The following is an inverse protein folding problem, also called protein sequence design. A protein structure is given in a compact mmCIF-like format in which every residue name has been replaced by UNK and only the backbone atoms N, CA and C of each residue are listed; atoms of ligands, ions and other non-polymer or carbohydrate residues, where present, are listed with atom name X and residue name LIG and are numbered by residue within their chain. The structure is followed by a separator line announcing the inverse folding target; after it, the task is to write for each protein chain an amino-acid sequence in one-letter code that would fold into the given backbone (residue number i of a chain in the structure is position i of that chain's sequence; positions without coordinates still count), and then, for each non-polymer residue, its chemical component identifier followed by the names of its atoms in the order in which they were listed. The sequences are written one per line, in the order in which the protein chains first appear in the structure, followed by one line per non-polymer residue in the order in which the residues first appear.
data_IF_894340793662
#
_entry.id   IF_894340793662
#
_cell.length_a   1.000
_cell.length_b   1.000
_cell.length_c   1.000
_cell.angle_alpha   90.00
_cell.angle_beta   90.00
_cell.angle_gamma   90.00
#
_symmetry.space_group_name_H-M   'P 1'
#
loop_
_entity.id
_entity.type
_entity.pdbx_description
1 polymer ?
#
# COMPACT_ATOMS: atom_id res chain seq x y z
N UNK A 1 -43.79 17.16 -64.13
CA UNK A 1 -44.21 17.68 -62.25
C UNK A 1 -43.36 16.12 -61.84
N UNK A 2 -42.32 16.85 -61.57
CA UNK A 2 -41.31 16.18 -60.09
C UNK A 2 -41.68 15.98 -58.74
N UNK A 3 -42.33 15.32 -57.80
CA UNK A 3 -42.46 15.20 -56.75
C UNK A 3 -41.29 15.14 -56.14
N UNK A 4 -40.93 15.97 -55.36
CA UNK A 4 -39.93 15.63 -54.50
C UNK A 4 -40.26 15.41 -52.86
N UNK A 5 -40.28 14.24 -52.45
CA UNK A 5 -40.17 13.74 -51.01
C UNK A 5 -38.88 14.41 -50.03
N UNK A 6 -39.37 15.09 -49.16
CA UNK A 6 -38.54 15.25 -48.27
C UNK A 6 -38.21 14.10 -47.10
N UNK A 7 -37.16 13.68 -46.88
CA UNK A 7 -35.68 12.55 -46.06
C UNK A 7 -36.51 13.04 -44.74
N UNK A 8 -37.31 12.83 -43.91
CA UNK A 8 -37.08 13.52 -42.33
C UNK A 8 -35.99 12.34 -41.64
N UNK A 9 -34.71 13.25 -41.19
CA UNK A 9 -33.67 12.03 -40.56
C UNK A 9 -34.49 12.46 -39.52
N UNK A 10 -34.45 11.09 -38.77
CA UNK A 10 -35.01 11.35 -36.83
C UNK A 10 -33.45 10.68 -36.44
N UNK A 11 -32.79 11.89 -35.96
CA UNK A 11 -31.92 11.48 -34.88
C UNK A 11 -32.58 11.08 -33.66
N UNK A 12 -32.46 10.18 -33.28
CA UNK A 12 -32.34 9.18 -32.04
C UNK A 12 -31.31 9.65 -31.32
N UNK A 13 -31.68 10.60 -30.14
CA UNK A 13 -30.53 10.72 -29.45
C UNK A 13 -30.31 9.96 -28.34
N UNK A 14 -29.44 8.97 -28.29
CA UNK A 14 -29.13 7.54 -27.41
C UNK A 14 -27.96 8.63 -26.56
N UNK A 15 -28.57 9.10 -25.64
CA UNK A 15 -27.56 9.90 -24.75
C UNK A 15 -28.08 9.90 -22.98
N UNK A 16 -29.20 9.23 -22.75
CA UNK A 16 -29.69 9.17 -21.81
C UNK A 16 -29.84 7.83 -20.75
N UNK A 17 -29.17 7.21 -21.04
CA UNK A 17 -28.82 5.80 -20.11
C UNK A 17 -27.64 5.92 -19.59
N UNK A 18 -26.85 6.17 -20.36
CA UNK A 18 -25.31 5.78 -19.48
C UNK A 18 -25.65 6.73 -18.10
N UNK A 19 -25.93 8.25 -18.00
CA UNK A 19 -25.66 9.02 -17.14
C UNK A 19 -26.64 8.65 -15.59
N UNK A 20 -27.74 7.45 -16.36
CA UNK A 20 -28.88 6.79 -15.11
C UNK A 20 -28.16 5.96 -14.30
N UNK A 21 -27.13 4.71 -14.82
CA UNK A 21 -26.56 4.04 -14.45
C UNK A 21 -25.36 4.23 -13.68
N UNK A 22 -24.23 5.32 -13.98
CA UNK A 22 -23.85 5.73 -13.33
C UNK A 22 -24.27 6.66 -11.95
N UNK A 23 -25.00 7.09 -11.84
CA UNK A 23 -25.87 8.21 -10.61
C UNK A 23 -26.03 6.62 -9.51
N UNK A 24 -27.25 5.89 -9.91
CA UNK A 24 -27.50 4.85 -9.19
C UNK A 24 -26.69 3.84 -8.74
N UNK A 25 -24.86 3.95 -9.41
CA UNK A 25 -23.98 2.97 -9.23
C UNK A 25 -23.48 3.93 -7.82
N UNK A 26 -23.27 5.10 -8.05
CA UNK A 26 -22.67 5.99 -6.67
C UNK A 26 -23.62 6.06 -5.48
N UNK A 27 -24.65 6.37 -5.66
CA UNK A 27 -25.66 5.58 -4.45
C UNK A 27 -25.51 4.88 -3.94
N UNK A 28 -25.77 3.65 -4.45
CA UNK A 28 -25.53 2.28 -3.74
C UNK A 28 -24.31 2.36 -3.07
N UNK A 29 -22.99 2.92 -3.52
CA UNK A 29 -21.96 2.56 -3.68
C UNK A 29 -22.05 3.71 -1.74
N UNK A 30 -22.64 4.92 -1.74
CA UNK A 30 -22.32 5.81 -0.81
C UNK A 30 -23.33 5.49 0.78
N UNK A 31 -24.59 4.98 0.03
CA UNK A 31 -25.25 3.86 0.99
C UNK A 31 -24.67 3.00 1.59
N UNK A 32 -24.01 2.21 1.22
CA UNK A 32 -23.42 0.97 1.93
C UNK A 32 -22.39 1.67 2.56
N UNK A 33 -21.28 2.51 2.28
CA UNK A 33 -20.14 2.96 2.82
C UNK A 33 -20.63 3.84 4.23
N UNK A 34 -21.59 4.92 3.46
CA UNK A 34 -22.46 5.45 4.71
C UNK A 34 -21.41 6.91 5.13
N UNK A 35 -20.97 7.23 3.46
CA UNK A 35 -20.33 8.30 3.12
C UNK A 35 -20.76 9.00 1.75
N UNK A 36 -20.26 10.00 2.00
CA UNK A 36 -20.64 10.78 0.36
C UNK A 36 -19.65 11.23 -0.81
N UNK A 37 -19.79 10.39 -1.51
CA UNK A 37 -18.79 11.22 -2.95
C UNK A 37 -18.49 12.90 -3.12
N UNK A 38 -17.19 12.61 -3.12
CA UNK A 38 -16.82 14.47 -2.87
C UNK A 38 -15.90 14.53 -4.02
N UNK A 39 -15.04 15.36 -4.25
CA UNK A 39 -14.12 16.06 -5.34
C UNK A 39 -12.87 15.20 -5.20
N UNK A 40 -12.47 14.41 -5.93
CA UNK A 40 -11.16 13.73 -6.20
C UNK A 40 -10.15 14.71 -6.26
N UNK A 41 -9.08 14.00 -5.14
CA UNK A 41 -7.38 15.01 -5.11
C UNK A 41 -6.60 15.05 -6.30
N UNK A 42 -6.54 13.62 -7.24
CA UNK A 42 -6.22 13.86 -8.36
C UNK A 42 -6.98 14.37 -9.26
N UNK A 43 -7.57 14.82 -9.25
CA UNK A 43 -8.70 16.05 -10.05
C UNK A 43 -9.42 14.71 -11.15
N UNK A 44 -10.02 15.43 -12.46
CA UNK A 44 -10.55 14.62 -13.62
C UNK A 44 -11.52 14.06 -13.10
N UNK A 45 -12.60 12.70 -13.71
CA UNK A 45 -13.29 12.32 -13.53
C UNK A 45 -13.54 11.01 -12.44
N UNK A 46 -12.81 10.93 -11.73
CA UNK A 46 -12.73 10.45 -10.96
C UNK A 46 -13.29 10.75 -9.46
N UNK A 47 -14.10 9.30 -8.99
CA UNK A 47 -15.23 9.19 -7.58
C UNK A 47 -14.53 8.67 -6.58
N UNK A 48 -14.31 10.06 -5.49
CA UNK A 48 -13.58 9.81 -4.63
C UNK A 48 -14.56 9.44 -3.24
N UNK A 49 -14.09 8.83 -2.26
CA UNK A 49 -14.82 8.62 -0.83
C UNK A 49 -14.02 8.94 0.00
N UNK A 50 -13.68 9.73 0.73
CA UNK A 50 -13.00 10.51 2.01
C UNK A 50 -13.72 9.19 3.17
N UNK A 51 -12.61 8.70 3.92
CA UNK A 51 -12.54 8.23 5.19
C UNK A 51 -13.71 7.37 5.52
N UNK A 52 -13.94 5.94 4.84
CA UNK A 52 -14.19 5.17 4.91
C UNK A 52 -14.19 4.29 5.99
N UNK A 53 -14.53 4.50 7.02
CA UNK A 53 -14.25 3.08 8.27
C UNK A 53 -14.37 1.75 7.72
N UNK A 54 -13.14 0.79 8.07
CA UNK A 54 -12.93 -0.32 7.65
C UNK A 54 -13.02 -1.26 9.21
N UNK A 55 -13.27 -0.38 10.62
CA UNK A 55 -12.90 -0.78 11.44
C UNK A 55 -13.67 -0.07 12.81
N UNK A 56 -13.42 -0.31 14.16
CA UNK A 56 -13.92 0.70 14.90
C UNK A 56 -12.69 1.68 16.00
N UNK A 57 -11.94 1.43 15.29
CA UNK A 57 -10.51 2.13 15.70
C UNK A 57 -10.81 3.60 15.31
N UNK A 58 -10.38 5.01 15.81
CA UNK A 58 -10.29 6.20 15.01
C UNK A 58 -9.49 5.94 13.96
N UNK A 59 -8.61 5.52 13.55
CA UNK A 59 -7.41 5.55 12.70
C UNK A 59 -7.99 4.43 11.61
N UNK A 60 -9.38 3.23 11.97
CA UNK A 60 -9.16 2.48 10.98
C UNK A 60 -9.91 3.26 9.72
N UNK A 61 -9.41 4.11 8.98
CA UNK A 61 -9.87 4.94 7.95
C UNK A 61 -9.55 4.27 6.82
N UNK A 62 -9.91 4.55 5.62
CA UNK A 62 -9.54 4.41 4.43
C UNK A 62 -10.35 5.28 3.56
N UNK A 63 -9.59 5.87 2.12
CA UNK A 63 -9.84 6.19 1.01
C UNK A 63 -10.14 5.63 0.38
N UNK A 64 -10.95 5.88 -0.78
CA UNK A 64 -11.50 5.07 -2.19
C UNK A 64 -11.34 6.24 -3.11
N UNK A 65 -10.73 5.65 -4.13
CA UNK A 65 -10.72 6.46 -5.31
C UNK A 65 -11.04 5.23 -6.58
N UNK A 66 -11.91 5.71 -7.41
CA UNK A 66 -12.56 5.10 -8.42
C UNK A 66 -11.92 5.04 -9.27
N UNK A 67 -11.61 4.48 -10.53
CA UNK A 67 -11.71 5.42 -11.91
C UNK A 67 -12.86 5.69 -12.53
N UNK A 68 -12.51 6.72 -13.58
CA UNK A 68 -13.87 7.78 -14.39
C UNK A 68 -14.91 6.33 -15.31
N UNK A 69 -13.80 5.16 -15.54
CA UNK A 69 -14.90 4.14 -16.36
C UNK A 69 -15.86 3.25 -15.58
N UNK A 70 -16.33 2.29 -16.58
CA UNK A 70 -17.71 1.83 -16.31
C UNK A 70 -16.99 0.61 -14.69
N UNK A 71 -15.77 0.03 -14.78
CA UNK A 71 -15.70 -1.18 -13.78
C UNK A 71 -13.67 -0.86 -13.96
N UNK A 72 -13.65 -1.26 -12.85
CA UNK A 72 -11.87 -1.45 -12.24
C UNK A 72 -11.39 -3.21 -12.38
N UNK A 73 -10.57 -2.98 -13.25
CA UNK A 73 -9.36 -3.80 -13.73
C UNK A 73 -9.13 -4.65 -12.86
N UNK A 74 -8.78 -3.95 -11.66
CA UNK A 74 -8.02 -4.23 -9.96
C UNK A 74 -7.80 -2.78 -9.37
N UNK A 75 -7.54 -3.42 -7.85
CA UNK A 75 -7.10 -2.32 -6.77
C UNK A 75 -5.90 -2.33 -6.40
N UNK A 76 -5.00 -1.22 -6.15
CA UNK A 76 -4.00 -0.85 -5.10
C UNK A 76 -4.39 -0.31 -3.88
N UNK A 77 -3.96 -1.36 -2.62
CA UNK A 77 -4.22 -1.11 -1.45
C UNK A 77 -3.08 -0.58 -1.09
N UNK A 78 -2.84 1.01 -0.26
CA UNK A 78 -1.61 1.76 -0.41
C UNK A 78 -1.80 1.80 1.24
N UNK A 79 -0.83 1.76 1.59
CA UNK A 79 -0.07 1.93 3.49
C UNK A 79 0.64 3.04 3.68
N UNK A 80 0.61 3.99 4.11
CA UNK A 80 1.66 5.68 3.73
C UNK A 80 2.31 5.04 4.64
N UNK A 81 3.62 6.25 4.58
CA UNK A 81 5.27 5.83 5.22
C UNK A 81 4.63 6.96 7.20
N UNK A 82 6.08 7.37 7.90
CA UNK A 82 5.56 7.82 8.90
C UNK A 82 6.54 7.16 9.95
N UNK A 83 7.04 5.83 9.88
CA UNK A 83 7.89 5.81 10.86
C UNK A 83 6.63 4.79 11.90
N UNK A 84 5.94 4.75 11.36
CA UNK A 84 4.32 4.25 12.63
C UNK A 84 3.93 5.23 14.03
N UNK A 85 4.58 6.59 13.34
CA UNK A 85 4.14 7.53 14.59
C UNK A 85 3.71 8.70 13.78
N UNK A 86 3.59 8.52 12.42
CA UNK A 86 3.27 10.13 11.50
C UNK A 86 2.54 9.46 10.35
N UNK A 87 1.88 10.13 9.52
CA UNK A 87 1.38 10.04 8.06
C UNK A 87 -0.07 9.98 8.37
N UNK A 88 -0.68 9.95 7.10
CA UNK A 88 -2.20 9.92 6.70
C UNK A 88 -2.37 9.32 5.45
N UNK A 89 -3.53 8.74 4.76
CA UNK A 89 -4.05 8.10 4.18
C UNK A 89 -3.69 9.32 3.05
N UNK A 90 -4.12 10.43 3.18
CA UNK A 90 -4.37 11.42 2.33
C UNK A 90 -2.57 11.19 1.28
N UNK A 91 -1.68 10.77 2.12
CA UNK A 91 -0.07 11.06 1.31
C UNK A 91 -0.29 9.78 0.19
N UNK A 92 -1.04 9.41 -0.24
CA UNK A 92 -1.17 9.02 -1.33
C UNK A 92 -0.90 9.28 -2.58
N UNK A 93 -1.67 10.53 -2.27
CA UNK A 93 -1.56 11.65 -3.18
C UNK A 93 -0.65 13.14 -3.85
N UNK A 94 0.26 13.32 -2.30
CA UNK A 94 1.45 13.57 -2.09
C UNK A 94 1.91 13.42 -3.68
N UNK A 95 3.06 15.08 -3.82
CA UNK A 95 3.62 15.28 -5.31
C UNK A 95 4.87 13.91 -5.61
N UNK A 96 5.21 13.09 -4.36
CA UNK A 96 5.74 11.71 -4.80
C UNK A 96 5.32 10.82 -5.49
N UNK A 97 4.07 10.70 -5.29
CA UNK A 97 3.55 9.44 -5.96
C UNK A 97 2.30 9.65 -7.08
N UNK A 98 1.85 11.10 -6.94
CA UNK A 98 1.27 11.70 -7.73
C UNK A 98 0.67 11.21 -8.99
N UNK A 99 2.24 11.19 -9.63
CA UNK A 99 2.10 10.24 -11.36
C UNK A 99 1.80 9.04 -11.43
N UNK A 100 2.50 8.52 -10.23
CA UNK A 100 2.23 6.54 -10.38
C UNK A 100 0.35 6.54 -10.17
N UNK A 101 -0.17 7.34 -9.05
CA UNK A 101 -1.48 6.84 -8.88
C UNK A 101 -1.93 7.57 -10.15
N UNK A 102 -1.90 9.02 -10.71
CA UNK A 102 -2.89 9.07 -11.95
C UNK A 102 -2.83 8.08 -13.36
N UNK A 103 -1.22 7.74 -13.62
CA UNK A 103 -1.23 6.79 -14.13
C UNK A 103 -2.64 5.87 -14.23
N UNK A 104 -2.16 5.14 -12.39
CA UNK A 104 -3.36 3.80 -12.17
C UNK A 104 -4.38 3.73 -12.64
N UNK A 105 -4.93 4.77 -11.97
CA UNK A 105 -6.30 5.45 -12.40
C UNK A 105 -6.68 5.75 -13.81
N UNK A 106 -5.90 6.50 -14.49
CA UNK A 106 -6.06 6.48 -16.21
C UNK A 106 -6.00 4.91 -16.99
N UNK A 107 -5.70 3.99 -16.37
CA UNK A 107 -5.42 2.82 -16.72
C UNK A 107 -6.46 1.57 -16.02
N UNK A 108 -7.71 2.24 -15.66
CA UNK A 108 -8.54 1.81 -14.64
C UNK A 108 -8.47 0.74 -13.50
N UNK A 109 -7.10 1.45 -12.77
CA UNK A 109 -6.95 0.77 -11.86
C UNK A 109 -7.32 1.62 -10.31
N UNK A 110 -8.44 1.09 -9.82
CA UNK A 110 -9.01 1.80 -8.15
C UNK A 110 -7.75 2.01 -7.47
N UNK A 111 -7.86 3.15 -6.77
CA UNK A 111 -6.57 3.24 -5.49
C UNK A 111 -7.53 3.16 -4.15
N UNK A 112 -7.06 2.67 -3.44
CA UNK A 112 -7.26 2.49 -1.53
C UNK A 112 -6.33 3.00 -1.02
N UNK A 113 -6.62 3.96 -0.27
CA UNK A 113 -5.03 4.30 1.12
C UNK A 113 -5.64 4.21 2.12
N UNK A 114 -5.20 3.55 3.23
CA UNK A 114 -5.71 3.22 4.56
C UNK A 114 -4.25 4.04 5.60
N UNK A 115 -5.04 4.22 6.75
CA UNK A 115 -4.53 4.76 7.38
C UNK A 115 -4.42 3.40 9.01
N UNK A 116 -3.78 3.51 9.53
CA UNK A 116 -3.37 2.70 10.17
C UNK A 116 -2.89 2.81 11.93
N UNK A 117 -3.50 2.21 12.58
CA UNK A 117 -2.78 2.47 14.64
C UNK A 117 -1.51 2.78 14.45
N UNK A 118 -1.11 4.14 14.99
CA UNK A 118 0.68 4.57 15.06
C UNK A 118 0.74 4.04 16.63
N UNK A 119 2.09 3.99 16.96
CA UNK A 119 3.00 3.69 17.87
C UNK A 119 2.20 5.12 19.05
N UNK A 120 2.02 6.05 18.60
CA UNK A 120 1.58 6.91 19.47
C UNK A 120 -0.03 6.89 20.27
N UNK A 121 -0.67 5.79 19.42
CA UNK A 121 -1.97 5.51 20.37
C UNK A 121 -2.36 4.67 21.30
N UNK A 122 -2.55 4.97 22.50
CA UNK A 122 -2.60 4.86 23.60
C UNK A 122 -3.70 3.06 23.60
N UNK A 123 -2.82 2.43 23.99
CA UNK A 123 -2.89 0.92 24.20
C UNK A 123 -2.97 -0.10 22.58
N UNK A 124 -2.09 0.73 21.65
CA UNK A 124 -1.08 -0.02 20.70
C UNK A 124 -0.36 -1.18 20.88
N UNK A 125 -0.27 -2.21 20.69
CA UNK A 125 0.41 -3.56 21.03
C UNK A 125 1.75 -3.27 19.58
N UNK A 126 2.03 -2.29 19.99
CA UNK A 126 3.57 -1.73 19.10
C UNK A 126 3.11 -1.62 17.35
N UNK A 127 4.51 -2.66 16.64
CA UNK A 127 4.38 -2.30 15.29
C UNK A 127 3.55 -3.58 14.77
N UNK A 128 2.90 -4.39 15.67
CA UNK A 128 2.17 -5.55 15.24
C UNK A 128 0.59 -4.94 14.91
N UNK A 129 -0.06 -3.67 15.73
CA UNK A 129 -0.98 -2.93 15.43
C UNK A 129 -1.00 -3.00 14.43
N UNK A 130 -0.31 -1.86 13.79
CA UNK A 130 -0.41 -1.63 12.18
C UNK A 130 -0.19 -2.84 10.98
N UNK A 131 0.71 -3.69 11.38
CA UNK A 131 0.55 -4.72 10.79
C UNK A 131 -0.90 -5.39 10.17
N UNK A 132 -1.89 -6.37 12.10
CA UNK A 132 -3.09 -6.56 11.90
C UNK A 132 -4.41 -5.76 11.24
N UNK A 133 -3.92 -4.20 11.20
CA UNK A 133 -4.88 -3.20 10.69
C UNK A 133 -4.71 -3.23 9.14
N UNK A 134 -3.52 -3.46 8.84
CA UNK A 134 -3.67 -4.05 6.87
C UNK A 134 -3.79 -5.26 7.02
N UNK A 135 -4.04 -6.09 7.87
CA UNK A 135 -5.05 -7.14 7.12
C UNK A 135 -6.54 -6.90 7.10
N UNK A 136 -7.17 -6.25 8.30
CA UNK A 136 -8.23 -6.14 8.47
C UNK A 136 -8.91 -5.07 7.47
N UNK A 137 -7.65 -4.26 6.69
CA UNK A 137 -8.37 -3.29 5.94
C UNK A 137 -8.61 -3.52 4.60
N UNK A 138 -7.30 -5.14 4.09
CA UNK A 138 -7.28 -5.56 3.26
C UNK A 138 -8.65 -6.84 3.06
N UNK A 139 -9.14 -7.66 4.33
CA UNK A 139 -10.19 -7.60 4.35
C UNK A 139 -11.13 -7.17 4.32
N UNK A 140 -11.81 -6.28 5.04
CA UNK A 140 -12.56 -5.03 4.42
C UNK A 140 -12.47 -4.69 2.99
N UNK A 141 -12.00 -4.15 2.11
CA UNK A 141 -11.75 -3.98 0.55
C UNK A 141 -12.25 -5.01 0.12
N UNK A 142 -11.66 -6.85 0.23
CA UNK A 142 -12.09 -7.64 -0.54
C UNK A 142 -13.76 -7.74 -0.50
N UNK A 143 -14.00 -7.48 0.86
CA UNK A 143 -15.30 -7.57 1.23
C UNK A 143 -16.58 -6.59 0.53
N UNK A 144 -16.41 -5.49 0.20
CA UNK A 144 -16.77 -4.40 -0.92
C UNK A 144 -16.00 -4.28 -2.64
N UNK A 145 -15.31 -5.05 -2.78
CA UNK A 145 -14.94 -5.76 -4.61
C UNK A 145 -16.06 -5.81 -5.43
N UNK A 146 -16.87 -6.49 -5.02
CA UNK A 146 -18.20 -6.37 -5.94
C UNK A 146 -19.09 -5.21 -6.09
N UNK A 147 -18.92 -4.42 -5.10
CA UNK A 147 -19.82 -3.19 -4.51
C UNK A 147 -18.74 -2.27 -5.25
N UNK A 148 -17.64 -2.14 -5.44
CA UNK A 148 -16.61 -1.02 -5.91
C UNK A 148 -16.70 -1.64 -7.70
N UNK A 149 -17.33 -2.29 -8.12
CA UNK A 149 -17.11 -3.25 -9.21
C UNK A 149 -15.88 -3.59 -9.94
N UNK A 150 -14.72 -3.86 -8.97
CA UNK A 150 -13.10 -4.74 -9.05
C UNK A 150 -13.92 -5.95 -9.43
N UNK A 151 -14.36 -5.96 -10.50
CA UNK A 151 -14.54 -7.67 -10.69
C UNK A 151 -13.28 -8.70 -10.73
N UNK A 152 -12.82 -8.24 -11.43
CA UNK A 152 -11.37 -9.34 -11.28
C UNK A 152 -10.69 -10.31 -9.92
N UNK A 153 -11.28 -9.63 -8.56
CA UNK A 153 -10.75 -9.71 -7.57
C UNK A 153 -9.59 -9.25 -7.48
N UNK A 154 -8.57 -9.03 -8.05
CA UNK A 154 -7.29 -8.96 -8.04
C UNK A 154 -6.75 -7.48 -7.32
N UNK A 155 -6.12 -8.03 -6.01
CA UNK A 155 -5.42 -6.65 -5.19
C UNK A 155 -4.05 -6.55 -5.62
N UNK A 156 -3.06 -5.23 -5.30
CA UNK A 156 -1.67 -5.21 -5.44
C UNK A 156 -1.67 -4.40 -4.10
N UNK A 157 -1.00 -4.77 -3.02
CA UNK A 157 -0.78 -3.97 -2.00
C UNK A 157 0.36 -3.58 -1.90
N UNK A 158 0.58 -2.15 -1.61
CA UNK A 158 1.18 -0.97 -1.97
C UNK A 158 1.88 -0.29 -0.26
N UNK A 159 3.19 0.12 -0.77
CA UNK A 159 2.85 1.06 0.83
C UNK A 159 4.50 2.06 0.93
N UNK A 160 5.21 2.83 1.24
CA UNK A 160 6.34 3.78 1.75
C UNK A 160 6.97 3.67 3.47
N UNK A 161 7.91 3.40 3.19
CA UNK A 161 8.60 3.21 4.00
C UNK A 161 8.04 2.39 5.59
N UNK A 162 6.99 2.61 6.52
CA UNK A 162 6.70 1.91 7.42
C UNK A 162 5.20 1.13 6.56
N UNK A 163 4.85 1.45 5.78
CA UNK A 163 3.72 1.25 4.67
C UNK A 163 4.14 0.05 4.08
N UNK A 164 5.35 0.05 3.57
CA UNK A 164 6.07 -0.98 3.17
C UNK A 164 6.06 -2.38 3.86
N UNK A 165 6.16 -1.94 5.25
CA UNK A 165 6.80 -3.24 6.24
C UNK A 165 4.88 -4.13 6.16
N UNK A 166 4.05 -3.27 6.16
CA UNK A 166 2.22 -3.43 6.43
C UNK A 166 2.58 -4.40 5.07
N UNK A 167 2.41 -3.61 4.08
CA UNK A 167 2.26 -4.00 2.62
C UNK A 167 3.14 -5.60 2.30
N UNK A 168 4.17 -5.49 2.62
CA UNK A 168 4.95 -6.93 2.95
C UNK A 168 4.81 -8.04 3.82
N UNK A 169 4.54 -7.72 5.15
CA UNK A 169 3.82 -8.50 6.07
C UNK A 169 2.78 -9.00 5.48
N UNK A 170 1.26 -8.37 4.75
CA UNK A 170 0.33 -8.82 4.70
C UNK A 170 0.38 -9.87 3.20
N UNK A 171 0.98 -9.47 2.68
CA UNK A 171 1.54 -10.09 0.98
C UNK A 171 2.31 -11.72 0.92
N UNK A 172 3.22 -11.74 2.41
CA UNK A 172 3.48 -12.83 2.31
C UNK A 172 3.21 -13.76 3.32
N UNK A 173 1.92 -13.80 3.65
CA UNK A 173 1.37 -14.69 4.74
C UNK A 173 0.10 -15.37 3.98
N UNK A 174 0.49 -16.38 3.80
CA UNK A 174 -0.36 -17.55 3.74
C UNK A 174 -1.46 -18.08 4.59
N UNK A 175 -2.82 -18.04 4.09
CA UNK A 175 -3.56 -17.48 2.90
C UNK A 175 -3.51 -16.23 2.75
N UNK A 176 -3.74 -14.86 3.71
CA UNK A 176 -3.88 -13.63 3.58
C UNK A 176 -3.37 -13.28 2.25
N UNK A 177 -2.58 -13.88 1.29
CA UNK A 177 -2.16 -13.44 0.14
C UNK A 177 -3.29 -14.04 -1.04
N UNK A 178 -3.75 -14.83 -0.60
CA UNK A 178 -4.95 -15.38 -1.63
C UNK A 178 -5.71 -14.04 -2.91
N UNK A 179 -5.46 -13.78 -4.08
CA UNK A 179 -5.96 -12.28 -4.88
C UNK A 179 -5.12 -10.91 -4.56
N UNK A 180 -4.03 -11.53 -4.16
CA UNK A 180 -3.15 -10.37 -3.75
C UNK A 180 -1.89 -10.89 -5.17
N UNK A 181 -2.22 -10.20 -5.97
CA UNK A 181 -0.91 -9.95 -7.57
C UNK A 181 0.45 -9.07 -7.48
N UNK A 182 0.98 -9.00 -6.46
CA UNK A 182 1.94 -7.66 -6.31
C UNK A 182 1.83 -7.08 -4.71
N UNK A 183 3.59 -7.12 -4.60
CA UNK A 183 3.67 -6.64 -3.41
C UNK A 183 4.20 -5.01 -3.88
N UNK A 184 3.95 -3.80 -3.83
CA UNK A 184 5.09 -2.80 -4.22
C UNK A 184 5.35 -2.14 -2.93
N UNK A 185 6.67 -2.45 -2.93
CA UNK A 185 7.48 -1.56 -1.58
C UNK A 185 8.69 -0.84 -1.95
N UNK A 186 8.50 0.56 -1.45
CA UNK A 186 8.86 1.70 -1.57
C UNK A 186 9.56 2.71 -0.65
N UNK A 187 11.00 2.40 -0.32
CA UNK A 187 11.83 2.92 0.93
C UNK A 187 11.56 1.95 1.98
N UNK A 188 11.46 0.41 1.54
CA UNK A 188 11.57 -0.56 2.47
C UNK A 188 12.28 -1.17 3.05
N UNK A 189 11.97 -1.28 4.27
CA UNK A 189 12.39 -2.31 5.69
C UNK A 189 12.93 -3.89 5.26
N UNK A 190 13.61 -4.73 5.10
CA UNK A 190 13.16 -6.04 4.83
C UNK A 190 12.85 -6.79 6.34
N UNK A 191 12.63 -5.93 7.44
CA UNK A 191 12.12 -7.38 8.42
C UNK A 191 12.18 -6.10 9.41
N UNK A 192 10.45 -6.54 10.24
CA UNK A 192 10.40 -5.55 11.82
C UNK A 192 10.99 -6.56 12.71
N UNK A 193 11.61 -7.70 12.66
CA UNK A 193 12.62 -7.94 13.55
C UNK A 193 14.14 -6.78 13.44
N UNK A 194 14.13 -6.09 14.22
CA UNK A 194 15.68 -4.83 14.05
C UNK A 194 16.43 -5.59 14.37
N UNK A 195 16.99 -7.00 15.07
CA UNK A 195 18.13 -7.86 15.30
C UNK A 195 18.35 -8.09 13.98
N UNK A 196 17.59 -8.34 12.55
CA UNK A 196 17.85 -9.15 11.10
C UNK A 196 18.74 -7.94 10.66
N UNK A 197 18.80 -6.51 10.69
CA UNK A 197 19.09 -5.49 10.23
C UNK A 197 20.82 -5.69 10.68
N UNK A 198 21.33 -6.56 11.52
CA UNK A 198 22.86 -6.86 11.91
C UNK A 198 23.19 -7.79 10.41
N UNK A 199 22.58 -8.17 9.93
CA UNK A 199 22.73 -9.20 8.83
C UNK A 199 22.84 -8.17 7.50
N UNK A 200 22.44 -7.18 7.63
CA UNK A 200 22.08 -6.18 6.70
C UNK A 200 23.18 -4.80 6.71
N UNK A 201 23.56 -4.74 7.84
CA UNK A 201 24.38 -3.83 7.87
C UNK A 201 26.15 -4.38 8.90
N UNK A 202 27.00 -4.58 8.10
CA UNK A 202 28.03 -5.42 8.70
C UNK A 202 28.48 -4.34 9.64
N UNK A 203 28.89 -4.30 10.88
CA UNK A 203 29.20 -3.63 12.19
C UNK A 203 27.93 -2.97 12.43
N UNK A 204 26.74 -2.91 12.36
CA UNK A 204 25.59 -2.57 12.65
C UNK A 204 25.33 -3.59 14.17
N UNK A 205 25.16 -2.74 15.48
CA UNK A 205 24.67 -3.59 16.62
C UNK A 205 23.51 -2.68 17.21
N UNK A 206 22.56 -3.66 16.98
CA UNK A 206 20.84 -2.99 17.45
C UNK A 206 21.23 -2.96 19.37
N UNK A 207 21.96 -3.92 20.04
CA UNK A 207 21.72 -3.74 21.47
C UNK A 207 23.22 -2.37 21.57
N UNK A 208 24.49 -2.38 21.02
CA UNK A 208 25.00 -1.48 21.46
C UNK A 208 24.34 0.45 21.09
N UNK A 209 23.70 -0.03 20.61
CA UNK A 209 22.66 1.56 20.10
C UNK A 209 21.81 1.74 20.98
N UNK A 210 21.00 0.75 21.45
CA UNK A 210 20.16 1.21 22.75
C UNK A 210 20.80 1.52 23.54
N UNK A 211 21.93 1.08 24.11
CA UNK A 211 23.20 1.28 24.95
C UNK A 211 23.65 2.33 24.92
N UNK A 212 23.68 3.16 24.00
CA UNK A 212 24.60 4.62 23.73
C UNK A 212 23.36 5.65 23.94
N UNK A 213 21.94 5.28 23.56
CA UNK A 213 21.06 6.44 23.36
C UNK A 213 19.67 5.91 24.33
N UNK A 214 19.08 6.63 25.43
CA UNK A 214 18.18 6.52 26.01
C UNK A 214 16.79 6.92 25.10
N UNK A 215 17.07 7.79 24.57
CA UNK A 215 16.12 8.05 23.39
C UNK A 215 15.66 6.94 22.42
N UNK A 216 16.80 6.44 21.74
CA UNK A 216 16.69 4.81 21.29
C UNK A 216 16.31 3.99 21.77
N UNK A 217 16.56 3.84 22.59
CA UNK A 217 16.31 2.69 23.68
C UNK A 217 14.29 2.66 23.86
N UNK A 218 14.34 3.93 24.25
CA UNK A 218 12.73 4.08 24.12
C UNK A 218 11.84 4.00 22.72
N UNK A 219 12.52 4.06 21.89
CA UNK A 219 11.96 3.96 20.63
C UNK A 219 11.51 2.83 20.28
N UNK A 220 12.77 1.68 20.70
CA UNK A 220 12.51 0.55 20.28
C UNK A 220 11.79 -0.28 21.12
N UNK A 221 11.37 0.47 22.51
CA UNK A 221 10.10 -0.11 23.46
C UNK A 221 9.12 0.19 22.54
N UNK A 222 9.07 1.28 22.20
CA UNK A 222 7.90 1.71 21.70
C UNK A 222 7.69 0.93 20.42
N UNK A 223 8.31 0.57 19.80
CA UNK A 223 7.98 -0.32 18.58
C UNK A 223 7.31 -1.24 18.85
N UNK A 224 7.69 -2.23 19.94
CA UNK A 224 7.64 -3.44 20.14
C UNK A 224 6.47 -4.01 21.10
N UNK A 225 6.01 -2.61 21.95
CA UNK A 225 5.13 -2.35 23.17
C UNK A 225 5.44 -2.38 23.99
N UNK A 226 6.98 -2.98 24.58
CA UNK A 226 8.43 -3.32 25.53
C UNK A 226 9.31 -4.14 25.03
N UNK A 227 10.20 -4.87 25.98
CA UNK A 227 11.07 -5.83 24.96
C UNK A 227 10.42 -7.06 24.92
N UNK A 228 10.83 -7.48 23.31
CA UNK A 228 10.19 -8.51 22.79
C UNK A 228 10.69 -9.43 22.93
N UNK A 229 9.92 -10.68 23.39
CA UNK A 229 9.95 -11.99 22.94
C UNK A 229 10.14 -12.56 21.62
N UNK A 230 10.70 -14.14 21.61
CA UNK A 230 11.40 -14.31 20.52
C UNK A 230 10.16 -14.43 20.03
N UNK A 231 9.23 -15.11 19.96
CA UNK A 231 7.43 -15.11 19.08
C UNK A 231 7.67 -13.98 18.92
N UNK A 232 7.70 -12.52 19.10
CA UNK A 232 7.21 -11.62 18.82
C UNK A 232 7.97 -11.12 17.90
N UNK A 233 8.96 -11.41 17.89
CA UNK A 233 10.36 -10.64 17.15
C UNK A 233 10.19 -12.20 15.42
N UNK A 234 9.61 -12.90 16.02
CA UNK A 234 9.20 -14.04 14.81
C UNK A 234 8.40 -13.90 14.01
N UNK A 235 7.40 -13.19 14.72
CA UNK A 235 5.83 -12.40 13.94
C UNK A 235 6.02 -11.22 12.90
N UNK A 236 6.99 -10.63 13.55
CA UNK A 236 7.33 -9.25 12.81
C UNK A 236 8.52 -9.77 11.57
N UNK A 237 8.89 -10.62 11.51
CA UNK A 237 9.88 -11.20 10.84
C UNK A 237 9.49 -11.77 9.18
N UNK A 238 8.79 -11.13 8.41
CA UNK A 238 8.45 -10.91 6.86
C UNK A 238 9.14 -11.71 6.20
N UNK A 239 10.06 -11.45 6.30
CA UNK A 239 11.29 -12.05 5.58
C UNK A 239 11.04 -13.61 4.82
N UNK A 240 11.28 -13.95 6.72
CA UNK A 240 10.85 -15.82 6.27
C UNK A 240 9.67 -16.34 6.19
N UNK A 241 8.82 -15.68 6.17
CA UNK A 241 7.50 -16.07 5.50
C UNK A 241 7.76 -16.00 4.16
N UNK A 242 8.31 -15.79 3.54
CA UNK A 242 8.49 -15.70 1.68
C UNK A 242 8.78 -17.02 1.36
N UNK A 243 8.01 -17.60 0.03
CA UNK A 243 7.94 -18.82 -0.54
C UNK A 243 7.60 -18.47 -1.63
N UNK A 244 8.07 -19.73 -2.48
CA UNK A 244 7.82 -19.51 -4.26
C UNK A 244 5.93 -19.31 -4.26
N UNK A 245 5.11 -19.48 -3.85
CA UNK A 245 3.88 -19.02 -4.07
C UNK A 245 3.62 -17.99 -3.49
N UNK A 246 4.51 -16.84 -3.24
CA UNK A 246 4.23 -15.67 -3.09
C UNK A 246 3.95 -14.73 -4.23
N UNK A 247 3.12 -13.89 -4.38
CA UNK A 247 3.03 -12.69 -5.31
C UNK A 247 4.20 -11.97 -5.62
N UNK A 248 4.43 -11.42 -6.95
CA UNK A 248 6.09 -10.75 -7.28
C UNK A 248 6.06 -9.69 -6.06
N UNK A 249 7.34 -9.67 -6.00
CA UNK A 249 7.53 -8.52 -4.64
C UNK A 249 8.62 -7.37 -6.06
N UNK A 250 8.17 -6.01 -5.68
CA UNK A 250 8.68 -4.95 -6.43
C UNK A 250 9.42 -4.30 -5.17
N UNK A 251 10.67 -3.66 -5.14
CA UNK A 251 11.27 -2.98 -4.18
C UNK A 251 11.83 -1.38 -4.81
N UNK A 252 11.72 -0.78 -4.39
CA UNK A 252 12.39 0.97 -4.33
C UNK A 252 13.25 1.41 -3.03
N UNK A 253 14.25 1.00 -3.48
CA UNK A 253 15.32 1.83 -2.31
C UNK A 253 16.29 2.13 -2.83
N UNK A 254 16.55 3.08 -2.76
CA UNK A 254 17.79 4.38 -3.62
C UNK A 254 18.72 4.64 -2.60
N UNK A 255 18.54 5.38 -1.71
CA UNK A 255 19.26 5.41 -0.46
C UNK A 255 21.06 4.44 -0.34
N UNK A 256 21.66 4.90 0.08
CA UNK A 256 23.44 4.47 -0.02
C UNK A 256 23.18 3.81 0.87
N UNK A 257 24.65 3.45 1.59
CA UNK A 257 24.82 2.14 2.64
C UNK A 257 25.90 2.52 3.49
N UNK A 258 25.86 3.88 3.85
CA UNK A 258 26.90 4.36 4.85
C UNK A 258 25.71 4.63 6.47
N UNK A 259 25.57 4.01 6.87
CA UNK A 259 24.94 4.35 8.31
C UNK A 259 25.37 5.07 9.20
N UNK A 260 26.31 5.26 9.12
CA UNK A 260 27.34 6.24 10.07
C UNK A 260 28.01 7.36 9.08
N UNK A 261 27.60 8.27 9.18
CA UNK A 261 28.05 9.87 8.21
C UNK A 261 29.76 9.97 8.48
N UNK A 262 30.20 10.87 8.14
CA UNK A 262 32.04 11.25 8.13
C UNK A 262 31.82 11.92 9.15
N UNK A 263 31.14 12.26 10.38
CA UNK A 263 31.12 12.97 11.33
C UNK A 263 31.48 11.61 12.55
N UNK A 264 30.56 10.56 11.99
CA UNK A 264 30.73 9.14 13.13
C UNK A 264 29.22 9.20 13.70
N UNK A 265 27.80 9.87 13.26
CA UNK A 265 26.78 10.09 13.73
C UNK A 265 26.27 9.13 12.87
N UNK A 266 24.79 8.57 13.35
CA UNK A 266 23.96 7.51 12.62
C UNK A 266 23.08 8.12 11.65
N UNK A 267 23.08 8.06 10.49
CA UNK A 267 22.49 8.20 9.66
C UNK A 267 20.74 7.59 9.32
N UNK A 268 19.76 8.12 9.76
CA UNK A 268 19.08 6.92 9.84
C UNK A 268 17.98 6.92 8.69
N UNK A 269 17.67 7.52 7.73
CA UNK A 269 17.34 7.71 6.61
C UNK A 269 18.23 6.54 5.71
N UNK A 270 19.45 6.48 5.75
CA UNK A 270 20.06 5.31 5.28
C UNK A 270 20.05 4.08 5.97
N UNK A 271 19.75 3.70 7.34
CA UNK A 271 19.38 2.87 7.84
C UNK A 271 18.20 2.49 7.84
N UNK A 272 17.28 3.19 7.44
CA UNK A 272 15.61 2.76 7.48
C UNK A 272 15.30 2.27 5.85
N UNK A 273 16.03 3.02 4.44
CA UNK A 273 15.62 2.99 3.46
C UNK A 273 17.14 2.32 2.63
N UNK A 274 17.78 1.99 2.46
CA UNK A 274 19.27 1.88 2.22
C UNK A 274 18.98 0.61 0.88
N UNK A 275 19.25 0.92 -0.80
CA UNK A 275 19.32 -0.59 -1.25
C UNK A 275 19.67 -1.44 -0.94
N UNK A 276 20.46 -1.79 0.75
CA UNK A 276 20.87 -3.18 1.04
C UNK A 276 20.01 -3.56 1.58
N UNK A 277 18.45 -2.92 2.25
CA UNK A 277 17.42 -4.06 2.62
C UNK A 277 16.37 -4.35 1.35
N UNK A 278 16.81 -4.23 0.35
CA UNK A 278 16.30 -4.44 -1.64
C UNK A 278 16.73 -5.82 -1.38
N UNK A 279 18.40 -5.70 -1.40
CA UNK A 279 19.66 -6.09 -1.87
C UNK A 279 19.13 -8.11 -0.83
N UNK A 280 18.86 -7.92 0.50
CA UNK A 280 18.86 -8.88 1.35
C UNK A 280 17.25 -9.41 0.89
N UNK A 281 16.20 -8.32 0.79
CA UNK A 281 14.89 -9.37 0.41
C UNK A 281 14.91 -9.78 -1.27
N UNK A 282 15.83 -9.29 -2.20
CA UNK A 282 16.30 -9.99 -3.60
C UNK A 282 17.12 -11.21 -3.27
N UNK A 283 17.68 -11.19 -2.38
CA UNK A 283 18.37 -12.29 -2.42
C UNK A 283 17.60 -13.36 -1.34
N UNK A 284 16.56 -13.47 -0.77
CA UNK A 284 15.38 -14.33 -0.25
C UNK A 284 14.76 -14.55 -1.11
N UNK A 285 13.87 -13.50 -2.22
CA UNK A 285 13.21 -14.23 -3.46
C UNK A 285 13.76 -15.23 -4.26
N UNK A 286 15.25 -14.90 -4.31
CA UNK A 286 15.99 -15.47 -5.68
C UNK A 286 16.16 -17.23 -4.76
N UNK A 287 16.14 -16.99 -3.66
CA UNK A 287 16.33 -18.13 -2.64
C UNK A 287 15.23 -19.37 -2.67
N UNK A 288 14.00 -18.57 -2.48
CA UNK A 288 12.59 -19.19 -2.70
C UNK A 288 11.78 -19.44 -3.43
N UNK A 289 12.57 -18.50 -4.44
CA UNK A 289 11.95 -18.93 -5.97
C UNK A 289 10.86 -17.89 -6.26
N UNK A 290 10.71 -16.88 -5.41
CA UNK A 290 9.29 -15.16 -5.80
C UNK A 290 10.34 -14.88 -6.59
N UNK A 291 9.30 -14.44 -7.36
CA UNK A 291 9.46 -12.98 -8.46
C UNK A 291 10.04 -12.07 -7.77
N UNK A 292 10.82 -11.40 -8.38
CA UNK A 292 11.38 -10.39 -7.48
C UNK A 292 11.34 -9.07 -8.97
N UNK A 293 11.05 -7.91 -8.49
CA UNK A 293 11.64 -6.93 -9.39
C UNK A 293 11.46 -5.25 -8.89
N UNK A 294 12.20 -4.14 -9.34
CA UNK A 294 12.79 -3.14 -8.54
C UNK A 294 13.23 -1.81 -10.01
N UNK A 295 13.48 -0.78 -8.86
CA UNK A 295 13.70 0.40 -9.67
C UNK A 295 14.54 0.47 -11.25
N UNK A 296 15.36 -0.72 -11.23
CA UNK A 296 16.29 -0.72 -12.38
C UNK A 296 15.50 -1.68 -13.82
N UNK A 297 14.55 -2.26 -13.44
CA UNK A 297 14.05 -3.28 -14.24
C UNK A 297 12.87 -2.72 -14.78
N UNK A 298 11.74 -2.00 -13.82
CA UNK A 298 10.20 -1.66 -13.99
C UNK A 298 9.87 0.41 -13.24
N UNK A 299 9.10 0.70 -13.99
CA UNK A 299 8.81 1.62 -12.78
C UNK A 299 7.42 0.99 -11.73
N UNK A 300 7.36 1.63 -11.16
CA UNK A 300 6.16 1.36 -9.90
C UNK A 300 4.55 0.98 -10.50
N UNK A 301 4.22 1.97 -11.30
CA UNK A 301 3.02 1.85 -12.18
C UNK A 301 3.30 0.83 -13.15
N UNK A 302 4.02 0.75 -13.49
CA UNK A 302 4.30 -0.51 -14.66
C UNK A 302 3.91 -1.41 -13.92
N UNK A 303 5.18 -1.94 -13.21
CA UNK A 303 4.80 -2.93 -12.06
C UNK A 303 3.17 -3.78 -12.08
N UNK A 304 2.86 -2.36 -11.21
CA UNK A 304 1.48 -2.49 -10.74
C UNK A 304 0.41 -2.96 -11.94
N UNK A 305 0.68 -2.37 -13.45
CA UNK A 305 -0.20 -2.96 -14.27
C UNK A 305 0.14 -4.22 -15.04
N UNK A 306 1.59 -4.34 -14.90
CA UNK A 306 1.73 -5.96 -15.80
C UNK A 306 1.10 -7.26 -14.76
N UNK A 307 1.09 -7.06 -12.96
CA UNK A 307 0.88 -7.89 -12.37
C UNK A 307 -0.90 -7.47 -12.31
N UNK A 308 -1.71 -6.92 -12.16
CA UNK A 308 -3.11 -6.81 -12.71
C UNK A 308 -3.50 -7.10 -14.04
N UNK A 309 -2.67 -7.92 -15.14
CA UNK A 309 -3.18 -8.07 -16.41
C UNK A 309 -3.30 -9.46 -16.51
#
# INVERSE_FOLDING_TARGET
MKNFFPLVVILLYLSCEKSNDSHDFISAVESELGVTATTSPLGGESVFFESVAYGSAERQQLDILLPAGDASKGVLLFFHGGGFTAGDKSNAYDEFLLETMQTLLDNDIAIVSANYTLLTTTGNEGVLSALEDGETALNYLRSKLNLLEITTGKVVLAGVSAGAGIAQWNGFQTPNNNQVQGVLAIAAQSSYNLYEWENVFPGFSLDALRQLSPNLNALFLQFYNGEPTAQELAEVEYRSFMDASDPPLYVYNIAGDQVVNAQGELDFDVLYHSYRHADYLRLQAINVGQEFSGVFQESPDAFVLRVLE
#
